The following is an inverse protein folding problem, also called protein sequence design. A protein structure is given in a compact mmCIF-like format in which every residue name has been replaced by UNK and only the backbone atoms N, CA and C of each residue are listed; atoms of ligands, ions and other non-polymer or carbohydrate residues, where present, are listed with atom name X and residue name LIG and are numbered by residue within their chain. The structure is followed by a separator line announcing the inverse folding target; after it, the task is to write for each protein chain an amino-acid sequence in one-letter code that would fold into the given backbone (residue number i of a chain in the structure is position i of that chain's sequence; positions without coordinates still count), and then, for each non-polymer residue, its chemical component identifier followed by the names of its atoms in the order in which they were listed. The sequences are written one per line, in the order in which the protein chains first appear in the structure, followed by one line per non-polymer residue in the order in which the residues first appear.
data_IF_083427139772
#
_entry.id   IF_083427139772
#
_cell.length_a   1.000
_cell.length_b   1.000
_cell.length_c   1.000
_cell.angle_alpha   90.00
_cell.angle_beta   90.00
_cell.angle_gamma   90.00
#
_symmetry.space_group_name_H-M   'P 1'
#
loop_
_entity.id
_entity.type
_entity.pdbx_description
1 polymer ?
#
# COMPACT_ATOMS: atom_id res chain seq x y z
N UNK A 1 -7.04 -11.67 -1.32
CA UNK A 1 -7.75 -11.21 -0.34
C UNK A 1 -8.44 -9.98 -0.98
N UNK A 2 -8.93 -9.39 -0.29
CA UNK A 2 -10.02 -8.07 -0.42
C UNK A 2 -9.54 -6.57 -0.48
N UNK A 3 -9.98 -5.81 -0.80
CA UNK A 3 -9.01 -4.42 -0.69
C UNK A 3 -10.00 -3.53 -0.56
N UNK A 4 -10.35 -3.10 0.68
CA UNK A 4 -11.95 -1.47 0.70
C UNK A 4 -10.69 -0.28 0.27
N UNK A 5 -11.69 0.33 -0.36
CA UNK A 5 -10.78 2.14 -0.87
C UNK A 5 -11.84 2.74 -0.90
N UNK A 6 -11.15 3.84 -0.79
CA UNK A 6 -12.25 5.54 -0.41
C UNK A 6 -11.35 6.44 -0.87
N UNK A 7 -11.93 8.05 -1.39
CA UNK A 7 -11.30 8.92 -0.75
C UNK A 7 -10.39 9.14 0.18
N UNK A 8 -9.11 9.60 -0.31
CA UNK A 8 -8.71 10.20 1.45
C UNK A 8 -9.09 11.45 1.93
N UNK A 9 -9.05 11.51 3.53
CA UNK A 9 -8.82 12.77 4.06
C UNK A 9 -7.78 13.65 3.77
N UNK A 10 -6.37 13.27 4.49
CA UNK A 10 -5.11 13.16 4.21
C UNK A 10 -4.59 12.52 3.14
N UNK A 11 -4.77 12.68 2.05
CA UNK A 11 -3.94 12.18 1.27
C UNK A 11 -5.03 11.73 -0.53
N UNK A 12 -4.68 11.12 -1.82
CA UNK A 12 -5.37 11.19 -2.87
C UNK A 12 -6.57 10.00 -2.65
N UNK A 13 -5.41 8.70 -1.65
CA UNK A 13 -6.96 7.53 -0.92
C UNK A 13 -6.50 7.25 -0.27
N UNK A 14 -7.09 6.23 0.47
CA UNK A 14 -7.35 5.48 1.38
C UNK A 14 -7.48 3.97 1.69
N UNK A 15 -7.07 2.64 1.81
CA UNK A 15 -7.61 1.46 1.75
C UNK A 15 -7.16 0.86 2.86
N UNK A 16 -7.85 -0.59 2.60
CA UNK A 16 -7.45 -1.58 3.89
C UNK A 16 -7.50 -2.55 3.07
N UNK A 17 -6.72 -4.23 3.54
CA UNK A 17 -6.17 -5.35 2.90
C UNK A 17 -6.57 -6.48 3.72
N UNK A 18 -7.53 -7.14 3.29
CA UNK A 18 -7.36 -8.16 4.59
C UNK A 18 -7.13 -9.91 3.62
N UNK A 19 -6.77 -10.46 4.53
CA UNK A 19 -6.07 -12.03 3.68
C UNK A 19 -6.21 -13.07 4.48
N UNK A 20 -7.58 -13.66 5.00
CA UNK A 20 -7.48 -14.58 6.07
C UNK A 20 -7.19 -15.77 5.60
N UNK A 21 -7.58 -16.22 4.29
CA UNK A 21 -6.75 -17.37 3.82
C UNK A 21 -5.42 -17.78 3.80
N UNK A 22 -4.72 -16.52 3.90
CA UNK A 22 -3.45 -16.63 4.31
C UNK A 22 -2.82 -16.54 5.94
N UNK A 23 -3.72 -16.50 6.39
CA UNK A 23 -3.94 -16.51 8.19
C UNK A 23 -3.39 -15.10 8.30
N UNK A 24 -3.78 -14.34 7.75
CA UNK A 24 -3.69 -12.34 7.69
C UNK A 24 -5.07 -12.31 7.95
N UNK A 25 -5.07 -11.84 9.35
CA UNK A 25 -6.68 -10.78 9.29
C UNK A 25 -6.20 -9.98 8.53
N UNK A 26 -5.63 -8.53 8.62
CA UNK A 26 -5.71 -7.73 8.35
C UNK A 26 -3.71 -7.43 8.00
N UNK A 27 -3.42 -7.19 6.77
CA UNK A 27 -1.95 -6.96 6.21
C UNK A 27 -1.81 -5.51 6.61
N UNK A 28 -0.72 -4.49 7.53
CA UNK A 28 -0.73 -3.76 7.72
C UNK A 28 -0.62 -2.70 6.82
N UNK A 29 0.42 -2.89 5.55
CA UNK A 29 0.69 -2.24 4.35
C UNK A 29 1.00 -3.21 3.24
N UNK A 30 0.47 -2.82 1.85
CA UNK A 30 0.20 -3.78 0.76
C UNK A 30 0.94 -3.49 -0.16
N UNK A 31 1.76 -3.53 -0.44
CA UNK A 31 2.62 -2.89 -1.85
C UNK A 31 1.61 -3.45 -3.33
N UNK A 32 1.30 -4.85 -3.37
CA UNK A 32 1.01 -5.41 -4.42
C UNK A 32 -0.31 -4.97 -4.74
N UNK A 33 -1.50 -4.77 -3.39
CA UNK A 33 -2.87 -4.18 -4.09
C UNK A 33 -2.47 -2.69 -4.68
N UNK A 34 -1.82 -1.86 -4.39
CA UNK A 34 -1.42 -0.54 -4.86
C UNK A 34 -1.34 -0.80 -6.63
N UNK A 35 -0.76 -2.17 -7.34
CA UNK A 35 -1.15 -2.29 -8.51
C UNK A 35 -1.80 -2.14 -8.93
N UNK A 36 -3.28 -2.43 -8.07
CA UNK A 36 -4.65 -2.47 -8.76
C UNK A 36 -5.47 -0.84 -7.74
N UNK A 37 -5.16 -0.57 -6.79
CA UNK A 37 -5.41 0.68 -5.87
C UNK A 37 -5.08 1.97 -7.25
N UNK A 38 -3.48 2.06 -7.23
CA UNK A 38 -3.20 3.62 -8.07
C UNK A 38 -4.03 3.75 -9.22
N UNK A 39 -3.84 2.81 -10.54
CA UNK A 39 -4.86 2.79 -11.52
C UNK A 39 -6.02 3.46 -11.80
N UNK A 40 -6.32 2.66 -10.88
CA UNK A 40 -8.45 3.11 -10.47
C UNK A 40 -7.90 4.47 -9.61
N UNK A 41 -7.69 5.07 -8.90
CA UNK A 41 -7.58 6.93 -8.52
C UNK A 41 -7.08 7.21 -9.28
N UNK A 42 -5.58 6.92 -10.02
CA UNK A 42 -5.27 7.83 -11.01
C UNK A 42 -6.40 8.39 -11.94
N UNK A 43 -7.39 7.45 -12.35
CA UNK A 43 -8.52 7.74 -13.52
C UNK A 43 -9.46 8.51 -13.01
N UNK A 44 -9.88 7.89 -11.93
CA UNK A 44 -11.09 9.00 -10.84
C UNK A 44 -10.54 10.51 -10.62
N UNK A 45 -9.36 10.82 -10.38
CA UNK A 45 -8.58 11.85 -9.65
C UNK A 45 -7.82 12.94 -10.96
N UNK A 46 -7.73 12.09 -12.29
CA UNK A 46 -6.65 12.82 -13.24
C UNK A 46 -5.30 12.69 -13.24
N UNK A 47 -4.62 11.82 -11.77
CA UNK A 47 -3.26 12.27 -11.53
C UNK A 47 -2.40 10.93 -11.87
N UNK A 48 -1.17 11.39 -12.25
CA UNK A 48 -0.11 10.42 -12.46
C UNK A 48 0.61 9.88 -11.36
N UNK A 49 0.73 10.86 -9.57
CA UNK A 49 1.20 10.81 -8.84
C UNK A 49 0.45 10.54 -7.87
N UNK A 50 0.29 9.63 -7.20
CA UNK A 50 -1.05 9.59 -6.01
C UNK A 50 0.22 9.09 -4.19
N UNK A 51 -0.60 10.18 -3.68
CA UNK A 51 -0.06 9.87 -1.86
C UNK A 51 -1.22 9.18 -1.81
N UNK A 52 -0.94 8.01 -1.66
CA UNK A 52 -2.12 6.65 -0.70
C UNK A 52 -1.60 6.76 0.53
N UNK A 53 -2.82 5.99 1.13
CA UNK A 53 -2.47 5.81 2.89
C UNK A 53 -3.26 4.24 3.41
N UNK A 54 -2.37 3.21 3.65
CA UNK A 54 -3.43 2.34 4.18
C UNK A 54 -3.55 2.34 5.73
N UNK A 55 -5.02 2.24 6.04
CA UNK A 55 -5.20 2.99 7.40
C UNK A 55 -6.02 1.92 7.88
N UNK A 56 -4.66 0.71 8.09
CA UNK A 56 -4.41 -0.76 9.48
C UNK A 56 -4.34 0.38 10.27
N UNK A 57 -4.41 -0.59 11.37
CA UNK A 57 -4.11 -0.15 12.91
C UNK A 57 -2.83 0.42 13.08
N UNK A 58 -1.87 -0.37 12.30
CA UNK A 58 -0.50 0.45 12.27
C UNK A 58 -0.33 1.55 11.02
N UNK A 59 -1.08 1.43 10.22
CA UNK A 59 -1.00 2.50 9.61
C UNK A 59 0.36 2.54 8.01
N UNK A 60 0.11 2.80 7.06
CA UNK A 60 1.32 3.32 5.99
C UNK A 60 1.05 4.36 5.14
N UNK A 61 2.36 4.83 4.42
CA UNK A 61 1.66 5.82 3.58
C UNK A 61 2.79 5.66 2.27
N UNK A 62 1.83 5.72 1.58
CA UNK A 62 2.68 4.86 0.05
C UNK A 62 2.28 6.04 -1.15
N UNK A 63 3.31 6.65 -1.83
CA UNK A 63 3.64 7.38 -2.83
C UNK A 63 3.51 6.37 -4.45
N UNK A 64 2.70 6.61 -5.03
CA UNK A 64 2.23 5.54 -6.46
C UNK A 64 2.27 6.31 -7.45
N UNK A 65 3.02 6.48 -8.16
CA UNK A 65 3.35 6.57 -9.37
C UNK A 65 2.39 5.67 -10.66
N UNK A 66 1.88 6.31 -11.55
CA UNK A 66 1.47 5.45 -13.02
C UNK A 66 2.44 6.43 -14.04
N UNK A 67 3.21 5.35 -14.31
CA UNK A 67 4.12 5.57 -15.81
C UNK A 67 3.55 4.36 -17.00
N UNK A 68 2.86 4.49 -17.71
CA UNK A 68 2.33 3.78 -18.52
C UNK A 68 2.16 2.70 -17.83
N UNK A 69 2.50 1.77 -18.43
CA UNK A 69 1.64 0.05 -17.65
C UNK A 69 2.23 -0.09 -16.44
N UNK A 70 3.05 0.52 -15.76
CA UNK A 70 3.70 0.02 -14.35
C UNK A 70 3.24 1.04 -13.05
N UNK A 71 3.24 0.75 -12.14
CA UNK A 71 3.18 1.54 -11.30
C UNK A 71 4.55 1.24 -10.22
N UNK A 72 4.77 2.54 -10.28
CA UNK A 72 6.07 2.37 -9.26
C UNK A 72 5.60 3.36 -7.65
N UNK A 73 5.86 1.92 -6.77
CA UNK A 73 5.38 2.62 -5.20
C UNK A 73 6.75 2.51 -4.69
N UNK A 74 6.50 3.41 -3.79
CA UNK A 74 7.58 4.25 -3.15
C UNK A 74 6.83 4.75 -1.70
N UNK A 75 7.70 4.21 0.00
CA UNK A 75 7.45 4.49 0.84
C UNK A 75 9.04 4.73 2.05
N UNK A 76 8.56 5.14 2.92
CA UNK A 76 9.95 5.15 4.04
C UNK A 76 9.90 3.88 4.66
N UNK A 77 10.96 3.43 5.14
CA UNK A 77 11.31 2.26 6.07
C UNK A 77 11.93 2.65 7.23
N UNK A 78 11.85 2.01 8.03
CA UNK A 78 12.55 2.06 9.74
C UNK A 78 13.31 0.64 10.39
N UNK A 79 14.01 0.42 10.43
CA UNK A 79 15.54 -0.92 11.30
C UNK A 79 14.71 -0.71 12.32
N UNK A 80 14.33 -1.95 12.67
CA UNK A 80 13.84 -2.38 13.88
C UNK A 80 15.05 -3.19 14.44
N UNK A 81 15.66 -3.89 13.92
CA UNK A 81 16.79 -5.13 14.63
C UNK A 81 17.51 -5.48 13.23
N UNK A 82 19.05 -5.40 13.88
CA UNK A 82 20.12 -6.42 12.82
C UNK A 82 20.80 -7.32 13.71
N UNK A 83 20.45 -8.49 13.23
CA UNK A 83 21.59 -9.41 13.40
C UNK A 83 21.78 -11.00 12.95
N UNK A 84 22.62 -11.80 13.18
CA UNK A 84 22.90 -12.57 12.48
C UNK A 84 22.66 -14.11 13.26
N UNK A 85 22.44 -15.11 11.96
CA UNK A 85 21.15 -16.20 11.87
C UNK A 85 22.80 -17.24 11.99
N UNK A 86 22.66 -17.97 13.02
CA UNK A 86 23.70 -18.87 12.78
C UNK A 86 23.09 -20.47 12.89
N UNK A 87 23.30 -21.45 11.94
CA UNK A 87 22.73 -22.47 11.71
C UNK A 87 23.87 -23.58 12.12
N UNK A 88 22.94 -24.49 12.66
CA UNK A 88 23.56 -25.81 13.48
C UNK A 88 23.72 -27.05 12.15
#
# INVERSE_FOLDING_TARGET
GLIITAAGDDGDCASRYFAPNSGIDEDPVTGSAHCTIAPYWARQLGKRVLDARQVSKRGGVLRCMLQDDRVHITGACRLYMSGQLALN
#
